data_IF_869507280639
#
_entry.id   IF_869507280639
#
_cell.length_a   1.000
_cell.length_b   1.000
_cell.length_c   1.000
_cell.angle_alpha   90.00
_cell.angle_beta   90.00
_cell.angle_gamma   90.00
#
_symmetry.space_group_name_H-M   'P 1'
#
loop_
_entity.id
_entity.type
_entity.pdbx_description
1 polymer ?
#
# COMPACT_ATOMS: atom_id res chain seq x y z
N UNK A 1 14.31 17.85 -14.45
CA UNK A 1 14.09 16.27 -13.86
C UNK A 1 14.73 16.18 -12.82
N UNK A 2 13.68 15.00 -11.85
CA UNK A 2 14.20 14.86 -10.71
C UNK A 2 15.61 13.92 -10.42
N UNK A 3 16.36 14.36 -9.20
CA UNK A 3 17.88 13.88 -9.61
C UNK A 3 17.88 12.09 -9.84
N UNK A 4 17.27 11.85 -8.81
CA UNK A 4 16.97 10.44 -8.69
C UNK A 4 16.53 9.34 -10.17
N UNK A 5 15.88 10.21 -10.73
CA UNK A 5 15.29 9.75 -11.74
C UNK A 5 16.37 9.48 -12.96
N UNK A 6 17.61 10.23 -12.82
CA UNK A 6 18.48 10.80 -13.47
C UNK A 6 19.08 9.73 -13.19
N UNK A 7 19.75 9.47 -12.04
CA UNK A 7 21.09 8.49 -11.45
C UNK A 7 19.57 6.47 -12.14
N UNK A 8 18.56 6.75 -12.26
CA UNK A 8 17.92 5.45 -12.44
C UNK A 8 18.35 5.07 -13.93
N UNK A 9 17.81 6.04 -14.53
CA UNK A 9 18.39 5.98 -16.18
C UNK A 9 19.47 5.33 -16.45
N UNK A 10 20.79 6.31 -15.83
CA UNK A 10 22.18 6.00 -15.92
C UNK A 10 22.21 4.67 -15.50
N UNK A 11 21.79 3.82 -14.28
CA UNK A 11 21.77 2.33 -13.98
C UNK A 11 21.64 1.65 -14.67
N UNK A 12 19.98 1.86 -15.86
CA UNK A 12 19.43 0.62 -16.46
C UNK A 12 20.48 1.18 -17.99
N UNK A 13 20.70 1.79 -18.09
CA UNK A 13 21.81 2.22 -19.51
C UNK A 13 23.29 1.31 -19.10
N UNK A 14 23.70 1.59 -18.03
CA UNK A 14 25.13 0.82 -17.80
C UNK A 14 24.51 -0.70 -17.99
N UNK A 15 23.42 -0.90 -16.90
CA UNK A 15 23.14 -2.71 -17.28
C UNK A 15 22.88 -3.12 -18.20
N UNK A 16 21.77 -2.13 -19.54
CA UNK A 16 22.00 -2.93 -20.92
C UNK A 16 23.69 -2.75 -21.39
N UNK A 17 24.46 -1.77 -21.28
CA UNK A 17 25.72 -1.66 -22.08
C UNK A 17 26.55 -3.24 -22.15
N UNK A 18 26.15 -3.08 -20.18
CA UNK A 18 27.48 -4.30 -19.85
C UNK A 18 26.56 -5.89 -20.56
N UNK A 19 25.16 -5.92 -20.76
CA UNK A 19 24.50 -6.82 -21.36
C UNK A 19 24.93 -7.66 -22.48
N UNK A 20 24.84 -6.30 -23.62
CA UNK A 20 25.09 -6.12 -24.48
C UNK A 20 27.14 -6.48 -25.14
N UNK A 21 27.89 -6.18 -24.07
CA UNK A 21 29.12 -6.17 -24.20
C UNK A 21 29.10 -7.68 -23.99
N UNK A 22 28.63 -7.92 -22.86
CA UNK A 22 29.36 -9.71 -22.56
C UNK A 22 28.59 -10.92 -23.90
N UNK A 23 27.44 -10.38 -24.38
CA UNK A 23 26.94 -10.65 -25.42
C UNK A 23 27.97 -11.07 -26.70
N UNK A 24 28.46 -9.80 -26.76
CA UNK A 24 29.64 -9.89 -27.81
C UNK A 24 30.92 -10.46 -27.64
N UNK A 25 31.42 -10.23 -26.24
CA UNK A 25 32.61 -11.30 -26.10
C UNK A 25 32.27 -12.76 -26.37
N UNK A 26 30.82 -13.27 -26.09
CA UNK A 26 30.36 -14.42 -26.46
C UNK A 26 30.68 -14.81 -27.97
N UNK A 27 30.29 -14.21 -28.85
CA UNK A 27 30.40 -13.98 -30.23
C UNK A 27 31.79 -13.85 -30.46
N UNK A 28 32.77 -13.03 -29.86
CA UNK A 28 34.19 -13.12 -30.76
C UNK A 28 35.07 -14.55 -30.01
N UNK A 29 34.79 -14.98 -28.73
CA UNK A 29 35.31 -16.56 -28.47
C UNK A 29 35.19 -17.55 -29.82
N UNK A 30 33.49 -17.30 -30.09
CA UNK A 30 33.39 -18.16 -31.00
C UNK A 30 33.96 -18.44 -32.61
N UNK A 31 34.66 -17.30 -32.61
CA UNK A 31 35.57 -17.20 -34.08
C UNK A 31 36.65 -18.03 -34.02
N UNK A 32 36.53 -19.17 -34.60
CA UNK A 32 37.16 -20.71 -34.55
C UNK A 32 37.91 -20.53 -36.06
N UNK A 33 39.46 -19.91 -35.99
CA UNK A 33 40.35 -20.84 -36.79
C UNK A 33 41.53 -21.06 -36.14
N UNK A 34 41.90 -22.68 -35.74
CA UNK A 34 43.14 -22.76 -35.38
C UNK A 34 43.36 -22.97 -33.67
N UNK A 35 42.19 -22.96 -32.85
CA UNK A 35 42.54 -22.58 -31.17
C UNK A 35 42.94 -24.38 -30.76
N UNK A 36 43.90 -24.35 -29.30
CA UNK A 36 44.31 -25.19 -28.80
C UNK A 36 43.50 -26.04 -27.87
N UNK A 37 43.37 -27.31 -27.78
CA UNK A 37 42.52 -27.84 -26.67
C UNK A 37 42.18 -27.14 -25.23
N UNK A 38 43.31 -26.47 -25.04
CA UNK A 38 43.47 -25.90 -23.29
C UNK A 38 42.44 -24.85 -23.75
N UNK A 39 42.98 -23.76 -24.89
CA UNK A 39 42.46 -22.63 -25.52
C UNK A 39 40.83 -22.40 -25.17
N UNK A 40 40.34 -23.78 -25.86
CA UNK A 40 38.90 -23.99 -26.06
C UNK A 40 38.63 -24.25 -24.95
N UNK A 41 39.02 -25.05 -23.70
CA UNK A 41 38.53 -24.96 -22.29
C UNK A 41 38.55 -24.00 -21.28
N UNK A 42 39.32 -23.32 -21.49
CA UNK A 42 39.75 -21.46 -20.87
C UNK A 42 38.35 -20.76 -21.63
N UNK A 43 37.93 -20.92 -23.04
CA UNK A 43 36.94 -20.10 -23.44
C UNK A 43 35.43 -20.72 -23.40
N UNK A 44 35.84 -21.73 -22.87
CA UNK A 44 34.47 -22.49 -22.62
C UNK A 44 33.83 -22.05 -21.37
N UNK A 45 34.63 -22.15 -20.25
CA UNK A 45 34.34 -21.75 -18.96
C UNK A 45 34.28 -20.02 -18.93
N UNK A 46 34.85 -19.27 -20.16
CA UNK A 46 34.55 -17.82 -20.14
C UNK A 46 33.34 -17.67 -20.68
N UNK A 47 32.72 -18.38 -21.57
CA UNK A 47 31.51 -18.19 -22.38
C UNK A 47 30.58 -19.09 -21.31
N UNK A 48 30.57 -19.76 -20.62
CA UNK A 48 29.54 -20.24 -19.41
C UNK A 48 29.87 -19.12 -18.44
N UNK A 49 30.52 -18.62 -17.98
CA UNK A 49 30.54 -17.25 -16.86
C UNK A 49 30.06 -15.83 -17.92
N UNK A 50 30.21 -15.36 -18.64
CA UNK A 50 29.01 -14.80 -19.77
C UNK A 50 28.09 -14.42 -19.66
N UNK A 51 27.73 -15.73 -20.01
CA UNK A 51 26.08 -16.03 -19.47
C UNK A 51 26.10 -16.29 -18.31
N UNK A 52 26.12 -16.37 -17.05
CA UNK A 52 25.50 -16.53 -15.92
C UNK A 52 25.75 -14.85 -15.81
N UNK A 53 26.47 -14.05 -16.47
CA UNK A 53 26.64 -12.51 -15.73
C UNK A 53 25.07 -11.92 -16.41
N UNK A 54 24.67 -12.26 -17.93
CA UNK A 54 23.84 -11.79 -18.66
C UNK A 54 22.59 -12.32 -17.76
N UNK A 55 22.71 -13.50 -17.44
CA UNK A 55 21.38 -13.90 -16.72
C UNK A 55 21.11 -12.93 -15.25
N UNK A 56 22.18 -12.62 -14.25
CA UNK A 56 22.53 -11.75 -13.20
C UNK A 56 22.01 -10.02 -13.58
N UNK A 57 22.69 -9.96 -14.51
CA UNK A 57 21.86 -8.36 -15.41
C UNK A 57 20.50 -8.38 -15.50
N UNK A 58 19.92 -9.28 -16.19
CA UNK A 58 18.65 -9.62 -16.07
C UNK A 58 17.49 -9.24 -15.13
N UNK A 59 18.21 -10.10 -14.21
CA UNK A 59 17.42 -10.30 -12.93
C UNK A 59 17.56 -8.81 -12.34
N UNK A 60 18.43 -8.20 -12.26
CA UNK A 60 18.59 -7.12 -11.46
C UNK A 60 18.18 -6.18 -12.30
N UNK A 61 17.52 -5.70 -13.45
CA UNK A 61 16.35 -5.03 -14.18
C UNK A 61 14.98 -5.70 -13.71
N UNK A 62 14.88 -6.67 -13.81
CA UNK A 62 13.38 -7.24 -13.36
C UNK A 62 13.18 -6.64 -11.61
N UNK A 63 14.22 -6.62 -10.86
CA UNK A 63 13.91 -6.02 -9.37
C UNK A 63 14.20 -4.43 -9.80
N UNK A 64 14.24 -3.97 -10.98
CA UNK A 64 14.21 -2.25 -11.21
C UNK A 64 13.00 -2.16 -11.29
N UNK A 65 11.86 -3.04 -12.38
CA UNK A 65 10.96 -2.93 -12.72
C UNK A 65 10.11 -3.30 -11.51
N UNK A 66 10.66 -4.09 -10.60
CA UNK A 66 9.38 -4.25 -9.17
C UNK A 66 9.42 -3.42 -8.53
N UNK A 67 10.70 -2.62 -8.25
CA UNK A 67 10.73 -1.40 -7.22
C UNK A 67 10.08 -0.30 -7.53
N UNK A 68 9.80 -0.11 -9.02
CA UNK A 68 9.55 0.96 -9.71
C UNK A 68 7.71 0.59 -9.36
N UNK A 69 7.16 -0.48 -10.02
CA UNK A 69 5.81 -0.39 -9.71
C UNK A 69 5.45 -0.32 -8.11
N UNK A 70 6.39 -0.99 -7.02
CA UNK A 70 6.51 -0.35 -5.84
C UNK A 70 6.02 0.72 -5.24
N UNK A 71 7.10 1.53 -5.63
CA UNK A 71 6.69 2.93 -5.86
C UNK A 71 5.86 3.81 -6.40
N UNK A 72 5.53 3.09 -7.59
CA UNK A 72 4.13 4.06 -8.24
C UNK A 72 3.03 3.33 -7.41
N UNK A 73 3.05 2.26 -7.02
CA UNK A 73 1.74 1.49 -6.11
C UNK A 73 1.05 2.36 -4.78
N UNK A 74 2.30 2.50 -4.28
CA UNK A 74 2.53 3.29 -3.37
C UNK A 74 2.06 4.56 -3.00
N UNK A 75 2.28 5.52 -3.63
CA UNK A 75 2.30 6.85 -4.40
C UNK A 75 0.87 6.78 -5.20
N UNK A 76 -0.13 5.70 -5.20
CA UNK A 76 -1.12 6.03 -5.91
C UNK A 76 -1.83 5.74 -4.52
N UNK A 77 -1.64 4.86 -3.22
CA UNK A 77 -2.43 4.82 -1.96
C UNK A 77 -2.22 6.83 -1.16
N UNK A 78 -2.95 7.13 -1.81
CA UNK A 78 -3.39 8.62 -1.62
C UNK A 78 -4.88 8.13 -0.42
N UNK A 79 -4.71 7.96 0.40
CA UNK A 79 -5.47 7.53 1.61
C UNK A 79 -6.50 8.93 1.68
N UNK A 80 -7.75 9.12 0.83
CA UNK A 80 -8.20 10.30 0.98
C UNK A 80 -9.35 10.18 2.31
N UNK A 81 -8.61 10.42 3.00
CA UNK A 81 -9.11 10.39 4.66
C UNK A 81 -10.32 11.44 4.00
N UNK A 82 -11.08 10.85 3.35
CA UNK A 82 -12.70 11.55 3.69
C UNK A 82 -12.84 11.57 4.96
N UNK A 83 -12.68 12.61 5.40
CA UNK A 83 -12.93 13.36 6.55
C UNK A 83 -14.65 13.48 6.76
N UNK A 84 -15.28 12.85 6.88
CA UNK A 84 -16.75 13.80 6.37
C UNK A 84 -16.68 15.22 7.11
N UNK A 85 -16.92 15.97 6.85
CA UNK A 85 -16.92 17.56 6.85
C UNK A 85 -18.34 17.29 7.73
N UNK A 86 -18.37 17.19 8.51
CA UNK A 86 -19.78 17.23 8.93
C UNK A 86 -20.23 18.76 9.42
N UNK A 87 -21.42 19.25 8.02
CA UNK A 87 -21.86 20.32 8.23
C UNK A 87 -22.23 20.98 9.92
N UNK A 88 -22.05 21.68 10.37
CA UNK A 88 -21.79 22.71 11.66
C UNK A 88 -24.16 22.23 12.10
N UNK A 89 -24.61 22.84 10.72
CA UNK A 89 -25.99 22.35 10.87
C UNK A 89 -26.86 20.97 11.22
N UNK A 90 -25.87 20.18 10.46
CA UNK A 90 -26.31 18.53 10.69
C UNK A 90 -26.01 18.17 12.18
N UNK A 91 -24.97 18.84 12.64
CA UNK A 91 -24.60 18.83 14.00
C UNK A 91 -25.19 19.37 15.01
N UNK A 92 -26.13 20.42 14.79
CA UNK A 92 -26.50 21.58 15.58
C UNK A 92 -28.39 20.41 15.25
N UNK A 93 -28.66 20.28 14.35
CA UNK A 93 -30.19 19.30 14.27
C UNK A 93 -29.89 17.93 14.91
N UNK A 94 -28.58 17.54 14.84
CA UNK A 94 -28.38 16.23 15.85
C UNK A 94 -28.79 16.36 17.20
N UNK A 95 -27.83 17.39 17.71
CA UNK A 95 -27.78 17.85 18.85
C UNK A 95 -29.57 18.02 19.73
N UNK A 96 -30.42 18.88 18.73
CA UNK A 96 -31.51 19.26 19.31
C UNK A 96 -32.66 17.95 19.24
N UNK A 97 -31.97 17.37 18.61
CA UNK A 97 -33.06 15.48 18.60
C UNK A 97 -32.88 15.16 19.44
N UNK A 98 -31.20 14.81 19.68
CA UNK A 98 -30.96 14.31 21.01
C UNK A 98 -31.82 15.03 22.70
N UNK A 99 -31.65 15.81 22.38
CA UNK A 99 -31.79 16.72 23.50
C UNK A 99 -33.63 16.70 23.88
N UNK A 100 -34.26 16.70 22.99
CA UNK A 100 -35.82 16.43 22.68
C UNK A 100 -35.67 14.76 23.01
N UNK A 101 -34.89 13.89 22.66
CA UNK A 101 -35.29 12.66 23.29
C UNK A 101 -35.04 12.09 24.73
N UNK A 102 -33.96 13.43 24.71
CA UNK A 102 -33.78 13.04 26.60
C UNK A 102 -34.60 13.70 27.60
N UNK A 103 -35.48 14.60 26.79
CA UNK A 103 -36.93 15.37 27.66
C UNK A 103 -37.72 14.41 27.61
N UNK A 104 -37.95 13.73 26.40
CA UNK A 104 -39.06 12.88 26.42
C UNK A 104 -38.93 11.22 27.63
N UNK A 105 -37.25 11.05 27.20
CA UNK A 105 -37.11 10.45 28.38
C UNK A 105 -36.99 10.68 29.62
N UNK A 106 -36.98 11.32 30.39
CA UNK A 106 -37.14 12.29 31.77
C UNK A 106 -38.55 12.50 32.07
N UNK A 107 -39.50 12.94 30.97
CA UNK A 107 -40.67 13.17 31.30
C UNK A 107 -41.43 11.75 31.55
N UNK A 108 -41.03 10.74 30.83
CA UNK A 108 -41.45 9.13 31.37
C UNK A 108 -40.90 8.83 32.33
N UNK A 109 -39.49 8.82 32.54
CA UNK A 109 -38.84 8.56 34.09
C UNK A 109 -39.94 9.28 35.37
N UNK A 110 -40.06 10.93 35.02
CA UNK A 110 -41.22 11.71 36.10
C UNK A 110 -42.40 10.93 36.30
N UNK A 111 -43.08 10.39 35.21
CA UNK A 111 -43.92 9.92 34.99
C UNK A 111 -44.52 8.59 35.59
N UNK A 112 -43.53 7.78 35.78
CA UNK A 112 -43.06 6.50 36.06
C UNK A 112 -43.51 6.80 37.97
N UNK A 113 -42.58 7.58 38.06
CA UNK A 113 -42.61 8.25 39.70
C UNK A 113 -43.94 8.32 40.32
N UNK A 114 -44.47 9.20 39.94
CA UNK A 114 -45.50 9.85 39.41
C UNK A 114 -46.93 8.55 40.21
N UNK A 115 -47.00 7.67 38.93
CA UNK A 115 -47.96 6.43 38.98
C UNK A 115 -47.43 5.78 40.26
N UNK A 116 -46.37 5.61 40.82
CA UNK A 116 -45.71 4.87 42.40
C UNK A 116 -46.40 5.28 43.40
N UNK A 117 -46.44 6.34 43.31
CA UNK A 117 -47.15 7.62 44.47
C UNK A 117 -48.27 7.70 44.45
N UNK A 118 -48.99 7.71 43.57
CA UNK A 118 -50.74 7.98 43.34
C UNK A 118 -51.51 6.36 43.82
N UNK A 119 -51.31 5.60 43.55
CA UNK A 119 -51.97 4.23 44.11
C UNK A 119 -51.47 3.98 45.78
N UNK A 120 -50.71 4.56 46.08
CA UNK A 120 -50.63 4.12 47.48
C UNK A 120 -51.56 4.56 48.47
N UNK A 121 -51.68 6.01 48.38
CA UNK A 121 -52.97 6.91 48.56
C UNK A 121 -54.60 7.11 48.59
N UNK A 122 -54.86 6.40 47.73
CA UNK A 122 -56.52 5.77 47.29
C UNK A 122 -56.75 4.31 48.31
N UNK A 123 -55.56 3.33 48.85
CA UNK A 123 -55.76 2.35 49.66
C UNK A 123 -56.37 2.50 51.21
N UNK A 124 -55.64 4.20 51.83
CA UNK A 124 -55.59 4.19 53.21
C UNK A 124 -57.04 5.28 53.86
N UNK A 125 -57.99 5.17 52.90
CA UNK A 125 -59.55 6.05 53.36
C UNK A 125 -60.66 5.07 53.28
N UNK A 126 -60.56 3.79 53.54
CA UNK A 126 -61.61 2.98 53.61
C UNK A 126 -61.07 1.36 54.75
N UNK A 127 -61.30 1.91 55.33
CA UNK A 127 -61.13 1.21 56.93
C UNK A 127 -60.90 1.73 58.11
N UNK A 128 -62.46 2.44 58.50
CA UNK A 128 -63.25 2.10 59.52
C UNK A 128 -63.91 2.34 59.91
#
# INVERSE_FOLDING_TARGET
>A
MQPKSIALLQKIDNIIETIILKFSNIFENLQNANKTTETLAMESVTMENNCIQIIRLCQDLISISRNLKEVWVLNSIKVTQEKPEWKQAEIDSLFTSFNLLTDKIAQFEMTADGKANGERFTSSILGS
#
